data_IF_608070215489
#
_entry.id   IF_608070215489
#
_cell.length_a   1.000
_cell.length_b   1.000
_cell.length_c   1.000
_cell.angle_alpha   90.00
_cell.angle_beta   90.00
_cell.angle_gamma   90.00
#
_symmetry.space_group_name_H-M   'P 1'
#
loop_
_entity.id
_entity.type
_entity.pdbx_description
1 polymer ?
#
# COMPACT_ATOMS: atom_id res chain seq x y z
N UNK A 1 19.23 -18.60 4.24
CA UNK A 1 18.67 -18.16 3.20
C UNK A 1 17.86 -16.73 4.30
N UNK A 2 18.19 -15.87 4.60
CA UNK A 2 17.27 -14.75 5.44
C UNK A 2 15.68 -14.52 5.39
N UNK A 3 15.09 -15.22 6.03
CA UNK A 3 13.82 -14.42 6.01
C UNK A 3 13.66 -13.15 6.05
N UNK A 4 12.33 -13.10 5.66
CA UNK A 4 12.08 -11.24 5.72
C UNK A 4 10.60 -12.04 5.85
N UNK A 5 9.86 -10.89 6.98
CA UNK A 5 8.50 -10.98 7.37
C UNK A 5 7.51 -9.87 6.36
N UNK A 6 6.01 -10.23 6.24
CA UNK A 6 5.45 -9.36 5.51
C UNK A 6 4.44 -9.22 6.26
N UNK A 7 4.35 -7.76 6.38
CA UNK A 7 2.82 -6.74 7.23
C UNK A 7 1.32 -7.43 6.80
N UNK A 8 0.60 -7.20 7.25
CA UNK A 8 -0.99 -7.22 6.48
C UNK A 8 -1.35 -6.39 5.56
N UNK A 9 -0.35 -5.25 4.95
CA UNK A 9 -0.56 -4.51 3.71
C UNK A 9 -0.24 -5.06 2.89
N UNK A 10 1.14 -5.34 3.01
CA UNK A 10 1.77 -6.09 1.99
C UNK A 10 1.09 -7.78 1.68
N UNK A 11 0.84 -8.37 2.13
CA UNK A 11 0.23 -9.58 2.10
C UNK A 11 -0.97 -9.03 1.20
N UNK A 12 -2.07 -8.60 1.54
CA UNK A 12 -3.12 -7.96 1.45
C UNK A 12 -3.11 -7.40 -0.26
N UNK A 13 -2.01 -6.97 -0.70
CA UNK A 13 -1.82 -6.19 -2.00
C UNK A 13 -1.33 -7.50 -2.45
N UNK A 14 -0.06 -8.37 -2.32
CA UNK A 14 -0.11 -9.63 -3.22
C UNK A 14 -1.22 -10.34 -3.48
N UNK A 15 -2.38 -10.43 -2.43
CA UNK A 15 -3.27 -11.00 -2.45
C UNK A 15 -4.46 -10.55 -3.50
N UNK A 16 -4.54 -9.22 -3.30
CA UNK A 16 -5.47 -8.80 -4.29
C UNK A 16 -4.80 -8.82 -5.94
N UNK A 17 -3.57 -9.49 -5.94
CA UNK A 17 -2.85 -9.63 -7.34
C UNK A 17 -3.08 -10.90 -7.87
N UNK A 18 -3.94 -11.88 -7.03
CA UNK A 18 -3.39 -13.17 -7.29
C UNK A 18 -2.20 -13.76 -6.97
N UNK A 19 -1.28 -13.24 -6.36
CA UNK A 19 0.18 -13.53 -6.23
C UNK A 19 0.71 -13.89 -4.64
N UNK A 20 -0.24 -14.09 -3.89
CA UNK A 20 -0.64 -14.49 -2.32
C UNK A 20 0.52 -15.82 -2.24
N UNK A 21 -0.07 -16.76 -2.93
CA UNK A 21 0.85 -17.94 -2.59
C UNK A 21 1.57 -18.54 -3.29
N UNK A 22 2.52 -17.52 -3.94
CA UNK A 22 3.79 -17.60 -4.93
C UNK A 22 4.93 -16.75 -3.85
N UNK A 23 4.29 -15.92 -3.07
CA UNK A 23 5.41 -15.19 -1.75
C UNK A 23 5.15 -15.99 -0.67
N UNK A 24 4.61 -16.68 0.17
CA UNK A 24 4.43 -17.18 1.38
C UNK A 24 5.35 -18.43 1.21
N UNK A 25 6.29 -18.86 2.59
CA UNK A 25 6.71 -19.69 2.40
C UNK A 25 5.87 -21.17 2.92
N UNK A 26 4.88 -21.04 3.35
CA UNK A 26 3.50 -21.90 3.64
C UNK A 26 2.49 -21.98 2.51
N UNK A 27 2.05 -23.12 2.26
CA UNK A 27 0.86 -23.04 1.15
C UNK A 27 -0.14 -22.86 1.77
N UNK A 28 -0.56 -22.83 2.54
CA UNK A 28 -1.51 -22.47 3.75
C UNK A 28 -1.29 -21.28 4.67
N UNK A 29 -2.29 -19.94 4.21
CA UNK A 29 -2.38 -18.74 4.88
C UNK A 29 -2.18 -19.18 6.76
N UNK A 30 -0.82 -18.61 7.65
CA UNK A 30 -0.84 -19.32 8.70
C UNK A 30 -2.57 -18.88 9.62
N UNK A 31 -2.89 -20.17 10.11
CA UNK A 31 -4.48 -20.38 10.42
C UNK A 31 -4.36 -19.20 11.79
N UNK A 32 -5.42 -18.51 11.64
CA UNK A 32 -5.72 -17.55 12.61
C UNK A 32 -5.00 -17.39 14.04
N UNK A 33 -4.20 -17.11 14.41
CA UNK A 33 -2.48 -17.28 15.37
C UNK A 33 -3.80 -18.05 16.91
N UNK A 34 -2.95 -19.02 16.61
CA UNK A 34 -3.66 -20.18 17.51
C UNK A 34 -3.55 -19.74 18.96
N UNK A 35 -4.79 -19.42 19.73
CA UNK A 35 -4.72 -18.99 20.96
C UNK A 35 -4.40 -20.01 21.90
N UNK A 36 -3.62 -20.83 22.18
CA UNK A 36 -3.09 -21.52 23.17
C UNK A 36 -2.25 -20.74 24.12
N UNK A 37 -2.38 -21.72 25.09
CA UNK A 37 -1.79 -21.07 26.73
C UNK A 37 -0.69 -20.80 26.44
N UNK A 38 0.36 -19.94 26.29
CA UNK A 38 1.68 -19.66 26.26
C UNK A 38 2.06 -19.45 25.13
N UNK A 39 1.24 -20.00 23.65
CA UNK A 39 1.68 -19.49 22.85
C UNK A 39 2.28 -17.66 22.34
N UNK A 40 3.52 -17.97 21.83
CA UNK A 40 4.23 -16.93 21.87
C UNK A 40 4.91 -16.51 20.40
N UNK A 41 4.52 -15.02 19.56
CA UNK A 41 5.01 -14.82 18.63
C UNK A 41 5.58 -13.59 17.93
N UNK A 42 6.13 -13.30 16.93
CA UNK A 42 6.92 -11.91 16.69
C UNK A 42 7.71 -11.52 16.67
N UNK A 43 8.78 -11.86 17.07
CA UNK A 43 9.97 -11.22 17.49
C UNK A 43 10.16 -10.06 17.33
N UNK A 44 9.73 -9.06 16.99
CA UNK A 44 9.55 -7.75 16.03
C UNK A 44 10.07 -6.26 16.66
N UNK A 45 9.53 -6.63 18.14
CA UNK A 45 10.02 -5.33 18.75
C UNK A 45 11.09 -5.53 19.73
N UNK A 46 12.40 -5.28 19.20
CA UNK A 46 13.49 -5.11 20.11
C UNK A 46 13.80 -6.64 20.45
N UNK A 47 13.13 -7.96 20.53
CA UNK A 47 13.48 -9.04 20.74
C UNK A 47 12.62 -9.27 21.66
N UNK A 48 11.48 -8.78 22.15
CA UNK A 48 10.27 -9.21 22.68
C UNK A 48 9.46 -9.41 22.26
N UNK A 49 8.44 -10.87 22.54
CA UNK A 49 7.72 -11.85 22.30
C UNK A 49 6.03 -11.21 22.87
N UNK A 50 5.07 -11.27 21.27
CA UNK A 50 3.52 -10.98 21.62
C UNK A 50 3.00 -12.45 22.30
N UNK A 51 1.75 -12.69 22.93
CA UNK A 51 1.28 -13.33 23.42
C UNK A 51 -0.21 -13.36 22.52
N UNK A 52 -0.70 -14.31 21.93
CA UNK A 52 -1.69 -14.62 21.05
C UNK A 52 -2.79 -14.68 21.72
N UNK A 53 -3.10 -14.31 23.07
CA UNK A 53 -3.75 -14.88 24.11
C UNK A 53 -4.36 -13.10 23.90
N UNK A 54 -3.78 -12.17 23.68
CA UNK A 54 -4.04 -10.90 24.17
C UNK A 54 -4.15 -10.32 23.05
N UNK A 55 -4.14 -10.49 22.08
CA UNK A 55 -5.17 -10.21 20.23
C UNK A 55 -6.50 -9.98 20.20
N UNK A 56 -6.84 -9.00 20.22
CA UNK A 56 -8.25 -8.75 19.88
C UNK A 56 -8.76 -8.11 18.53
N UNK A 57 -8.59 -8.93 17.63
CA UNK A 57 -9.29 -8.54 16.08
C UNK A 57 -10.09 -7.60 15.84
N UNK A 58 -11.17 -7.73 16.90
CA UNK A 58 -12.28 -7.08 17.19
C UNK A 58 -12.61 -5.69 17.15
N UNK A 59 -11.27 -5.26 17.92
CA UNK A 59 -10.87 -3.90 17.89
C UNK A 59 -10.86 -2.80 16.99
N UNK A 60 -10.38 -3.96 15.45
CA UNK A 60 -10.79 -3.29 14.15
C UNK A 60 -11.83 -3.65 13.08
N UNK A 61 -12.84 -2.84 13.27
CA UNK A 61 -13.95 -3.39 13.18
C UNK A 61 -13.94 -3.78 11.64
N UNK A 62 -13.10 -3.40 10.52
CA UNK A 62 -13.31 -3.51 8.95
C UNK A 62 -12.00 -4.60 8.49
N UNK A 63 -11.16 -5.11 9.84
CA UNK A 63 -10.10 -6.13 9.82
C UNK A 63 -10.96 -7.36 9.64
N UNK A 64 -11.79 -7.79 8.72
CA UNK A 64 -12.19 -9.45 8.82
C UNK A 64 -12.10 -10.37 8.77
N UNK A 65 -12.09 -11.26 9.21
CA UNK A 65 -11.14 -12.46 9.05
C UNK A 65 -10.96 -13.23 7.23
N UNK A 66 -9.91 -13.36 7.11
CA UNK A 66 -9.20 -13.17 5.60
C UNK A 66 -8.33 -14.27 5.51
N UNK A 67 -7.74 -14.93 4.58
CA UNK A 67 -6.42 -15.31 4.03
C UNK A 67 -5.30 -14.45 4.07
N UNK A 68 -5.39 -13.26 3.87
CA UNK A 68 -4.49 -12.42 3.60
C UNK A 68 -4.78 -11.31 5.27
N UNK A 69 -5.36 -11.65 6.14
CA UNK A 69 -4.83 -10.88 7.53
C UNK A 69 -3.71 -10.88 8.30
N UNK A 70 -3.54 -12.44 8.28
CA UNK A 70 -2.15 -12.69 9.16
C UNK A 70 -1.33 -12.28 8.40
N UNK A 71 0.08 -11.72 8.89
CA UNK A 71 1.43 -11.31 8.17
C UNK A 71 2.11 -12.39 7.89
N UNK A 72 2.96 -12.37 7.03
CA UNK A 72 3.23 -14.15 6.14
C UNK A 72 4.86 -13.74 6.50
N UNK A 73 6.05 -14.48 6.01
CA UNK A 73 7.33 -14.98 6.16
C UNK A 73 7.44 -14.92 4.67
N UNK A 74 8.66 -14.72 4.29
CA UNK A 74 9.57 -14.71 2.68
C UNK A 74 10.64 -14.97 3.03
N UNK A 75 11.45 -14.73 1.56
CA UNK A 75 13.15 -14.20 1.37
C UNK A 75 13.25 -13.33 0.39
N UNK A 76 14.25 -12.50 0.14
CA UNK A 76 14.61 -11.08 -0.37
C UNK A 76 14.44 -12.31 -1.88
N UNK A 77 15.16 -13.54 -1.96
CA UNK A 77 15.20 -14.16 -3.46
C UNK A 77 14.36 -14.63 -3.67
N UNK A 78 13.32 -14.97 -3.40
CA UNK A 78 11.91 -15.41 -3.74
C UNK A 78 10.98 -14.08 -3.72
N UNK A 79 10.95 -12.93 -3.85
CA UNK A 79 10.38 -11.52 -3.70
C UNK A 79 11.01 -11.18 -5.35
N UNK A 80 12.44 -11.34 -5.21
CA UNK A 80 12.95 -10.95 -6.36
C UNK A 80 12.35 -11.54 -7.40
N UNK A 81 12.37 -12.88 -7.63
CA UNK A 81 12.13 -13.99 -8.66
C UNK A 81 10.84 -13.92 -9.04
N UNK A 82 9.77 -13.74 -8.29
CA UNK A 82 8.54 -13.88 -8.73
C UNK A 82 7.90 -12.08 -9.47
N UNK A 83 8.60 -10.99 -8.61
CA UNK A 83 8.45 -10.06 -9.08
C UNK A 83 9.19 -9.55 -10.53
N UNK A 84 10.02 -10.35 -10.81
CA UNK A 84 11.09 -10.93 -12.15
C UNK A 84 10.15 -11.34 -13.10
N UNK A 85 10.02 -12.56 -13.04
CA UNK A 85 8.59 -13.45 -13.75
C UNK A 85 7.52 -12.37 -13.99
N UNK A 86 6.84 -11.66 -13.11
CA UNK A 86 5.83 -11.15 -13.35
C UNK A 86 6.01 -10.00 -14.63
N UNK A 87 6.99 -8.84 -14.04
CA UNK A 87 7.17 -8.27 -15.19
C UNK A 87 7.86 -8.87 -16.81
N UNK A 88 8.79 -9.81 -16.14
CA UNK A 88 8.76 -10.39 -17.68
C UNK A 88 7.64 -10.48 -18.72
N UNK A 89 6.87 -11.41 -17.81
CA UNK A 89 5.16 -11.64 -18.41
C UNK A 89 4.20 -10.71 -18.93
N UNK A 90 4.54 -9.84 -18.58
CA UNK A 90 4.42 -8.22 -19.33
C UNK A 90 5.12 -7.51 -20.50
N UNK A 91 5.93 -8.01 -20.82
CA UNK A 91 6.85 -7.39 -21.53
C UNK A 91 7.80 -6.96 -21.23
N UNK A 92 8.37 -6.61 -19.77
CA UNK A 92 9.38 -6.16 -19.51
C UNK A 92 10.82 -6.67 -19.58
N UNK A 93 11.91 -5.70 -19.90
CA UNK A 93 13.33 -6.49 -20.05
C UNK A 93 14.02 -5.74 -19.01
N UNK A 94 14.30 -7.01 -18.16
CA UNK A 94 15.29 -6.49 -16.85
C UNK A 94 16.78 -6.36 -16.73
N UNK A 95 17.64 -5.46 -17.47
CA UNK A 95 19.08 -5.07 -17.40
C UNK A 95 19.38 -5.27 -16.19
N UNK A 96 20.61 -6.07 -15.71
CA UNK A 96 20.99 -6.50 -14.15
C UNK A 96 22.57 -6.06 -14.22
N UNK A 97 23.02 -5.73 -12.92
CA UNK A 97 24.63 -5.17 -13.23
C UNK A 97 25.15 -4.66 -14.11
N UNK A 98 24.34 -3.67 -15.12
CA UNK A 98 24.39 -2.16 -15.96
C UNK A 98 23.74 -1.09 -14.87
N UNK A 99 25.17 -0.23 -14.38
CA UNK A 99 24.47 0.76 -13.71
C UNK A 99 24.46 2.16 -14.58
N UNK A 100 23.43 2.94 -14.19
CA UNK A 100 23.03 3.96 -15.47
C UNK A 100 24.38 4.83 -15.22
N UNK A 101 24.94 5.35 -16.05
CA UNK A 101 26.22 6.25 -15.88
C UNK A 101 25.82 7.80 -15.99
N UNK A 102 25.15 7.81 -17.36
CA UNK A 102 24.65 9.71 -17.53
C UNK A 102 23.42 9.75 -18.35
N UNK A 103 22.70 10.92 -17.99
CA UNK A 103 21.65 11.12 -19.23
C UNK A 103 22.25 11.86 -20.29
N UNK A 104 22.31 11.27 -21.56
CA UNK A 104 22.76 11.98 -22.79
C UNK A 104 21.91 12.70 -23.43
N UNK A 105 20.90 12.77 -23.43
CA UNK A 105 20.00 13.58 -24.13
C UNK A 105 18.72 13.37 -22.81
N UNK A 106 18.30 14.62 -22.84
CA UNK A 106 16.68 14.99 -22.69
C UNK A 106 15.76 15.85 -23.43
N UNK A 107 14.51 15.55 -23.77
CA UNK A 107 13.68 16.44 -23.79
C UNK A 107 12.31 16.33 -23.52
N UNK A 108 10.79 17.31 -23.44
CA UNK A 108 10.37 16.95 -23.13
C UNK A 108 8.99 15.91 -23.36
N UNK A 109 9.55 14.45 -24.16
CA UNK A 109 8.82 13.17 -24.43
C UNK A 109 9.71 12.41 -24.67
N UNK A 110 11.12 12.42 -23.85
CA UNK A 110 12.17 11.44 -24.23
C UNK A 110 13.56 11.61 -23.61
N UNK A 111 14.09 10.67 -23.13
CA UNK A 111 15.12 10.56 -21.90
C UNK A 111 16.02 9.68 -22.69
N UNK A 112 17.41 9.76 -23.02
CA UNK A 112 18.45 9.04 -23.58
C UNK A 112 19.62 8.84 -22.09
N UNK A 113 19.37 7.57 -21.88
CA UNK A 113 20.38 7.65 -20.61
C UNK A 113 21.78 6.42 -21.39
N UNK A 114 22.73 6.88 -20.85
CA UNK A 114 24.19 6.07 -21.16
C UNK A 114 24.25 5.31 -20.06
N UNK A 115 24.76 3.52 -19.99
CA UNK A 115 25.19 3.07 -18.93
C UNK A 115 26.88 3.04 -19.19
N UNK A 116 27.11 2.40 -17.76
CA UNK A 116 28.68 1.67 -17.58
C UNK A 116 28.81 1.19 -18.94
N UNK A 117 28.50 0.53 -19.29
CA UNK A 117 29.00 -0.49 -20.74
C UNK A 117 29.34 0.87 -21.73
N UNK A 118 28.54 1.78 -22.01
CA UNK A 118 28.65 2.53 -22.99
C UNK A 118 26.95 2.49 -24.03
N UNK A 119 26.17 1.84 -23.44
CA UNK A 119 25.27 1.21 -24.04
C UNK A 119 23.49 2.46 -23.71
N UNK A 120 23.56 2.53 -25.18
CA UNK A 120 22.55 3.65 -24.56
C UNK A 120 20.85 3.47 -25.17
N UNK A 121 20.07 3.69 -24.21
CA UNK A 121 18.97 3.12 -23.95
C UNK A 121 18.18 4.92 -23.67
N UNK A 122 16.73 4.72 -24.90
CA UNK A 122 16.38 5.85 -25.04
C UNK A 122 14.38 5.07 -24.61
N UNK A 123 14.03 6.05 -23.76
CA UNK A 123 13.03 5.79 -23.12
C UNK A 123 12.37 6.83 -23.29
N UNK A 124 10.97 7.18 -23.39
CA UNK A 124 10.12 8.28 -23.10
C UNK A 124 10.00 8.64 -21.76
N UNK A 125 10.61 10.01 -21.42
CA UNK A 125 10.59 10.63 -20.34
C UNK A 125 9.28 11.24 -19.56
N UNK A 126 8.94 10.37 -18.20
CA UNK A 126 7.71 10.76 -17.62
C UNK A 126 7.62 11.92 -16.67
N UNK A 127 7.19 13.03 -16.99
CA UNK A 127 6.87 14.12 -16.26
C UNK A 127 6.50 13.35 -14.80
N UNK A 128 7.33 13.84 -13.53
CA UNK A 128 6.66 15.11 -12.83
C UNK A 128 8.03 15.24 -11.59
N UNK A 129 7.62 16.30 -11.02
CA UNK A 129 8.74 16.74 -9.55
C UNK A 129 7.06 17.14 -9.06
N UNK A 130 7.86 16.80 -7.09
CA UNK A 130 8.27 18.19 -6.68
C UNK A 130 8.69 17.42 -5.33
N UNK A 131 9.82 17.49 -4.36
CA UNK A 131 10.74 17.59 -3.18
C UNK A 131 10.00 18.65 -2.45
N UNK A 132 9.49 18.70 -0.91
CA UNK A 132 9.39 19.26 0.08
C UNK A 132 10.59 19.51 0.62
N UNK A 133 11.27 19.90 0.46
CA UNK A 133 12.35 20.45 1.83
C UNK A 133 14.02 20.59 1.27
N UNK A 134 14.46 21.71 0.79
CA UNK A 134 16.20 22.53 0.51
C UNK A 134 16.79 22.15 1.88
N UNK A 135 17.42 21.05 2.31
CA UNK A 135 18.58 21.89 3.08
C UNK A 135 20.05 21.71 2.37
N UNK A 136 20.57 22.55 1.56
CA UNK A 136 21.49 22.80 0.80
C UNK A 136 20.82 22.98 -0.89
N UNK A 137 20.90 23.96 -0.93
CA UNK A 137 20.68 25.17 -2.75
C UNK A 137 22.18 24.52 -3.43
N UNK A 138 21.91 23.89 -4.36
CA UNK A 138 22.68 23.81 -5.66
C UNK A 138 21.40 24.67 -6.93
N UNK A 139 21.86 26.21 -6.60
CA UNK A 139 21.51 26.58 -7.30
C UNK A 139 21.73 26.49 -9.25
N UNK A 140 21.19 25.80 -10.48
CA UNK A 140 21.27 25.89 -12.13
C UNK A 140 21.59 24.80 -12.48
N UNK A 141 20.82 23.02 -11.73
CA UNK A 141 20.56 22.41 -12.44
C UNK A 141 19.01 22.25 -12.72
N UNK A 142 18.32 21.81 -13.91
CA UNK A 142 17.25 21.69 -13.64
C UNK A 142 16.83 20.21 -13.45
N UNK A 143 16.13 20.14 -12.05
CA UNK A 143 15.86 19.03 -11.50
C UNK A 143 14.61 18.05 -12.20
N UNK A 144 14.56 17.31 -12.84
CA UNK A 144 13.16 16.56 -13.64
C UNK A 144 12.62 15.39 -12.80
N UNK A 145 11.94 15.07 -14.35
CA UNK A 145 10.94 13.59 -14.13
C UNK A 145 11.44 12.27 -13.22
N UNK A 146 11.40 12.55 -11.68
CA UNK A 146 12.08 11.67 -11.20
C UNK A 146 11.20 11.28 -9.38
N UNK A 147 10.70 10.03 -9.13
CA UNK A 147 10.05 9.38 -8.40
C UNK A 147 11.61 8.78 -7.53
N UNK A 148 10.70 8.82 -6.18
CA UNK A 148 11.48 8.06 -4.74
C UNK A 148 10.79 6.97 -4.07
N UNK A 149 11.14 5.82 -4.17
CA UNK A 149 10.37 4.92 -3.76
C UNK A 149 11.27 3.64 -2.93
N UNK A 150 10.97 3.24 -1.91
CA UNK A 150 11.82 2.57 -1.04
C UNK A 150 12.97 2.89 -0.35
N UNK A 151 14.07 2.28 -0.12
CA UNK A 151 14.99 2.31 -0.15
C UNK A 151 15.78 3.53 -0.30
N UNK A 152 15.65 4.23 -1.73
CA UNK A 152 15.77 5.18 -2.11
C UNK A 152 15.32 6.66 -1.58
N UNK A 153 13.90 6.59 -1.22
CA UNK A 153 13.09 7.35 -0.15
C UNK A 153 13.52 7.67 1.23
N UNK A 154 13.34 6.30 1.84
CA UNK A 154 13.60 6.05 3.20
C UNK A 154 14.35 5.26 4.12
N UNK A 155 15.39 5.49 4.46
CA UNK A 155 16.56 3.76 5.30
C UNK A 155 16.47 4.22 6.32
N UNK A 156 16.02 2.96 7.19
CA UNK A 156 16.10 2.58 8.60
C UNK A 156 16.67 1.70 9.53
N UNK A 157 16.88 1.06 10.38
CA UNK A 157 17.35 0.28 11.14
C UNK A 157 16.56 -0.64 10.87
N UNK A 158 17.21 -2.00 10.94
CA UNK A 158 16.33 -3.47 9.90
C UNK A 158 15.97 -3.78 11.23
N UNK A 159 15.07 -3.22 12.40
CA UNK A 159 14.15 -3.61 13.46
C UNK A 159 12.87 -3.89 12.79
N UNK A 160 11.90 -4.71 13.42
CA UNK A 160 10.57 -4.69 12.99
C UNK A 160 10.11 -5.16 11.59
N UNK A 161 11.27 -5.59 11.03
CA UNK A 161 11.04 -5.93 9.44
C UNK A 161 10.15 -4.75 8.52
N UNK A 162 10.38 -3.62 8.40
CA UNK A 162 9.61 -2.73 7.73
C UNK A 162 9.89 -2.41 6.36
N UNK A 163 11.14 -2.05 6.52
CA UNK A 163 12.29 -1.28 5.41
C UNK A 163 11.28 -2.11 3.83
N UNK A 164 11.18 -3.97 4.01
CA UNK A 164 10.38 -4.12 2.61
C UNK A 164 9.28 -3.92 2.39
N UNK A 165 8.39 -4.11 3.99
CA UNK A 165 7.06 -3.26 3.73
C UNK A 165 6.44 -2.39 3.21
N UNK A 166 7.49 -0.93 3.61
CA UNK A 166 7.41 0.42 3.17
C UNK A 166 7.89 0.52 1.70
N UNK A 167 8.73 -0.28 1.05
CA UNK A 167 9.08 -0.20 -0.31
C UNK A 167 7.63 -0.56 -0.69
N UNK A 168 7.88 -1.99 0.01
CA UNK A 168 6.59 -2.73 -1.11
C UNK A 168 5.05 -1.74 -0.78
N UNK A 169 4.56 -1.11 -0.02
CA UNK A 169 3.71 -0.03 0.06
C UNK A 169 3.70 1.19 -0.99
N UNK A 170 4.86 1.20 -1.01
CA UNK A 170 5.40 2.59 -2.03
C UNK A 170 5.00 2.00 -3.64
N UNK A 171 5.54 0.87 -3.77
CA UNK A 171 5.18 0.75 -5.73
C UNK A 171 3.84 0.28 -5.31
N UNK A 172 3.15 -0.55 -4.83
CA UNK A 172 1.74 -0.74 -4.54
C UNK A 172 0.83 0.61 -4.41
N UNK A 173 1.24 1.75 -4.09
CA UNK A 173 1.21 3.36 -4.38
C UNK A 173 1.16 4.03 -5.07
N UNK A 174 1.90 3.90 -5.85
CA UNK A 174 2.63 4.39 -7.03
C UNK A 174 2.94 4.50 -8.45
N UNK A 175 2.64 2.68 -8.56
CA UNK A 175 2.09 1.76 -9.68
C UNK A 175 1.13 2.04 -10.68
N UNK A 176 0.08 2.62 -9.61
CA UNK A 176 -1.04 2.74 -10.35
C UNK A 176 -1.57 4.14 -10.97
N UNK A 177 -1.07 5.12 -10.18
CA UNK A 177 -0.68 6.72 -11.03
C UNK A 177 0.08 6.61 -11.97
N UNK A 178 1.08 6.28 -11.74
CA UNK A 178 2.14 6.21 -12.86
C UNK A 178 1.34 5.67 -13.92
N UNK A 179 1.05 4.79 -13.78
CA UNK A 179 0.16 4.40 -14.91
C UNK A 179 -1.01 5.12 -15.50
N UNK A 180 -1.85 5.65 -14.39
CA UNK A 180 -2.58 6.59 -15.21
C UNK A 180 -2.21 7.85 -16.04
N UNK A 181 -1.27 8.77 -15.21
CA UNK A 181 -0.65 9.75 -15.90
C UNK A 181 -0.13 9.23 -17.18
N UNK A 182 0.69 8.02 -17.43
CA UNK A 182 1.33 7.70 -18.68
C UNK A 182 0.04 8.02 -19.38
N UNK A 183 -1.36 7.00 -19.18
CA UNK A 183 -2.13 6.60 -20.08
C UNK A 183 -3.17 8.53 -20.53
N UNK A 184 -2.78 9.37 -19.95
CA UNK A 184 -3.13 10.38 -19.86
C UNK A 184 -2.35 11.36 -20.94
N UNK A 185 -1.18 11.54 -21.27
CA UNK A 185 -0.22 12.09 -21.80
C UNK A 185 -0.14 10.93 -22.95
N UNK A 186 -1.29 10.28 -23.18
CA UNK A 186 -0.51 9.11 -24.47
C UNK A 186 -2.47 9.59 -25.31
N UNK A 187 -2.77 10.35 -24.23
CA UNK A 187 -4.65 10.44 -24.94
C UNK A 187 -4.64 11.92 -25.11
N UNK A 188 -3.48 13.13 -24.76
CA UNK A 188 -3.06 14.28 -24.82
C UNK A 188 -2.30 14.68 -25.82
N UNK A 189 -2.91 15.21 -27.08
CA UNK A 189 -1.69 15.60 -28.00
C UNK A 189 -1.15 17.08 -27.55
N UNK A 190 -0.13 16.72 -26.99
CA UNK A 190 1.17 17.69 -26.65
C UNK A 190 0.50 18.49 -25.22
N UNK A 191 -0.91 18.33 -24.74
CA UNK A 191 -1.23 18.80 -23.52
C UNK A 191 -0.31 18.34 -22.47
N UNK A 192 -0.08 18.91 -21.00
CA UNK A 192 0.88 18.72 -19.81
C UNK A 192 -0.34 18.20 -19.10
N UNK A 193 0.29 16.36 -18.55
CA UNK A 193 -1.11 15.34 -17.89
C UNK A 193 -1.47 16.22 -16.45
N UNK A 194 -2.73 15.99 -16.08
CA UNK A 194 -2.83 16.43 -14.45
C UNK A 194 -2.37 15.87 -13.54
N UNK A 195 -1.15 15.99 -12.94
CA UNK A 195 -0.55 15.96 -11.56
C UNK A 195 -1.21 15.14 -10.59
N UNK A 196 -2.08 15.74 -10.05
CA UNK A 196 -3.07 16.08 -9.03
C UNK A 196 -2.77 14.40 -8.25
N UNK A 197 -3.34 13.74 -9.00
CA UNK A 197 -3.30 12.02 -8.48
C UNK A 197 -1.90 11.96 -7.83
N UNK A 198 -0.83 11.94 -8.65
CA UNK A 198 0.62 11.75 -8.64
C UNK A 198 0.95 12.21 -7.60
N UNK A 199 1.10 13.56 -6.92
CA UNK A 199 1.15 14.53 -6.11
C UNK A 199 0.90 13.65 -4.99
N UNK A 200 -0.74 12.68 -4.60
CA UNK A 200 -1.20 12.24 -3.22
C UNK A 200 0.11 10.99 -3.37
N UNK A 201 0.73 10.98 -4.14
CA UNK A 201 1.83 9.64 -3.42
C UNK A 201 2.64 10.76 -2.36
N UNK A 202 3.41 11.58 -2.50
CA UNK A 202 4.29 11.59 -1.23
C UNK A 202 3.60 12.21 -0.03
N UNK A 203 2.27 12.62 -0.31
CA UNK A 203 1.19 13.20 0.77
C UNK A 203 0.93 12.22 1.51
N UNK A 204 1.03 11.21 0.92
CA UNK A 204 0.46 9.51 1.67
C UNK A 204 1.66 8.78 2.01
N UNK A 205 2.41 9.14 1.71
CA UNK A 205 3.88 7.52 1.93
C UNK A 205 4.62 8.38 2.75
N UNK A 206 4.88 9.99 2.44
CA UNK A 206 6.18 10.57 3.28
C UNK A 206 5.61 10.60 4.67
N UNK A 207 4.40 10.60 5.01
CA UNK A 207 3.97 10.69 6.61
C UNK A 207 4.04 9.50 7.20
N UNK A 208 3.80 8.08 6.73
CA UNK A 208 3.96 7.05 6.86
C UNK A 208 5.11 6.47 6.87
N UNK A 209 5.90 6.78 5.79
CA UNK A 209 7.73 6.14 6.20
C UNK A 209 8.06 7.42 7.35
N UNK A 210 7.80 8.54 7.64
CA UNK A 210 8.08 9.08 8.85
C UNK A 210 7.56 8.13 10.24
N UNK A 211 6.58 7.64 9.89
CA UNK A 211 5.94 7.46 11.25
C UNK A 211 6.79 5.96 11.36
N UNK A 212 7.26 5.01 10.32
CA UNK A 212 8.17 4.00 10.89
C UNK A 212 9.54 4.51 11.03
N UNK A 213 10.40 5.24 10.65
CA UNK A 213 11.26 5.82 11.11
C UNK A 213 11.51 5.94 12.78
N UNK A 214 10.49 7.01 12.81
CA UNK A 214 10.55 7.21 14.31
C UNK A 214 9.85 5.77 15.13
N UNK A 215 9.16 5.13 14.40
CA UNK A 215 8.76 3.72 15.74
C UNK A 215 10.38 3.02 15.46
N UNK A 216 11.23 2.88 14.53
CA UNK A 216 12.66 2.65 14.57
C UNK A 216 13.24 3.13 15.42
N UNK A 217 13.31 4.16 15.64
CA UNK A 217 14.15 5.03 16.67
C UNK A 217 14.03 5.14 17.66
N UNK A 218 12.69 4.74 18.20
CA UNK A 218 11.95 4.43 19.84
C UNK A 218 13.08 3.12 19.75
N UNK A 219 12.95 2.13 19.01
CA UNK A 219 13.51 0.36 19.39
C UNK A 219 14.86 0.89 19.64
N UNK A 220 15.68 1.53 18.53
CA UNK A 220 17.18 1.49 18.88
C UNK A 220 17.43 2.64 20.15
N UNK A 221 16.55 3.33 20.97
CA UNK A 221 17.09 3.80 21.80
C UNK A 221 16.51 2.94 23.27
N UNK A 222 15.60 1.75 22.88
CA UNK A 222 15.33 0.82 24.16
C UNK A 222 16.52 -0.27 24.04
N UNK A 223 17.13 -0.48 23.22
CA UNK A 223 18.06 -1.30 22.73
C UNK A 223 19.50 -1.11 23.09
N UNK A 224 19.94 0.19 23.71
CA UNK A 224 21.15 0.71 23.77
C UNK A 224 21.32 -0.45 25.73
N UNK A 225 22.57 -0.75 25.47
CA UNK A 225 23.24 -1.61 26.40
C UNK A 225 23.64 -0.69 27.66
N UNK A 226 22.53 -0.02 28.12
CA UNK A 226 23.03 0.70 29.51
C UNK A 226 21.87 0.81 30.22
N UNK A 227 22.19 0.89 31.86
CA UNK A 227 21.19 0.78 32.94
C UNK A 227 19.23 1.64 32.36
N UNK A 228 19.40 2.33 31.58
CA UNK A 228 18.36 3.57 31.13
C UNK A 228 17.56 2.42 29.76
N UNK A 229 18.61 1.78 28.73
CA UNK A 229 17.43 0.80 28.20
C UNK A 229 17.06 -0.45 28.47
N UNK A 230 17.88 -0.88 30.12
CA UNK A 230 17.88 -1.88 30.47
C UNK A 230 16.04 -1.74 31.51
N UNK A 231 15.64 -0.38 31.75
CA UNK A 231 14.77 -0.10 32.64
C UNK A 231 13.67 0.23 31.46
N UNK A 232 14.17 0.73 30.72
CA UNK A 232 12.53 1.09 29.83
C UNK A 232 12.16 -0.10 28.98
N UNK A 233 13.50 -1.16 28.73
CA UNK A 233 12.89 -2.71 27.97
C UNK A 233 11.71 -3.37 29.11
N UNK A 234 11.71 -3.09 30.39
CA UNK A 234 11.12 -3.38 31.75
C UNK A 234 10.22 -3.04 31.53
N UNK A 235 9.88 -1.90 31.29
CA UNK A 235 8.49 -1.17 31.24
C UNK A 235 7.89 -1.48 29.78
N UNK A 236 8.08 -1.56 29.01
CA UNK A 236 7.52 -2.13 27.07
C UNK A 236 7.14 -3.22 28.03
N UNK A 237 7.89 -3.99 28.43
CA UNK A 237 7.78 -5.86 28.30
C UNK A 237 6.32 -5.74 29.30
N UNK A 238 6.18 -4.56 30.45
CA UNK A 238 4.69 -5.11 31.65
C UNK A 238 3.99 -4.04 30.60
N UNK A 239 3.78 -2.93 29.95
CA UNK A 239 3.20 -3.03 29.20
C UNK A 239 2.55 -3.74 27.71
N UNK A 240 3.14 -4.54 27.21
CA UNK A 240 2.99 -5.52 26.07
C UNK A 240 2.53 -6.71 26.96
N UNK A 241 2.79 -7.14 28.17
CA UNK A 241 1.84 -7.69 28.81
C UNK A 241 0.68 -7.34 29.35
N UNK A 242 -0.15 -6.76 29.18
CA UNK A 242 -1.06 -5.72 29.04
C UNK A 242 -2.10 -6.51 27.63
N UNK A 243 -3.08 -6.02 27.41
CA UNK A 243 -4.39 -6.53 26.17
C UNK A 243 -4.12 -4.88 25.37
N UNK A 244 -4.27 -4.07 26.07
CA UNK A 244 -4.15 -2.41 25.27
C UNK A 244 -2.73 -2.64 24.88
N UNK A 245 -1.69 -2.77 25.14
CA UNK A 245 -0.28 -2.48 24.52
C UNK A 245 -0.31 -3.29 23.99
N UNK A 246 0.04 -5.10 24.04
CA UNK A 246 0.31 -5.87 22.89
C UNK A 246 -1.02 -5.40 21.55
N UNK A 247 -2.13 -4.73 21.63
CA UNK A 247 -2.76 -4.25 20.71
C UNK A 247 -2.24 -3.24 20.15
N UNK A 248 -2.18 -2.36 20.30
CA UNK A 248 -0.72 -1.22 20.07
C UNK A 248 0.19 -1.14 19.45
N UNK A 249 1.17 -2.52 19.89
CA UNK A 249 2.50 -2.89 18.87
C UNK A 249 1.43 -3.24 17.64
N UNK A 250 1.00 -4.56 18.09
CA UNK A 250 0.38 -4.98 16.66
C UNK A 250 0.34 -4.27 15.53
N UNK A 251 -1.29 -3.27 16.23
CA UNK A 251 -1.30 -2.23 14.75
C UNK A 251 -0.11 -1.36 14.15
N UNK A 252 0.69 -1.17 14.68
CA UNK A 252 2.04 -0.65 14.19
C UNK A 252 2.50 -1.41 13.44
N UNK A 253 3.10 -2.39 13.46
CA UNK A 253 3.66 -3.87 13.01
C UNK A 253 2.80 -4.53 11.52
N UNK A 254 1.46 -4.35 12.21
CA UNK A 254 0.86 -5.60 10.94
C UNK A 254 0.20 -4.44 9.79
N UNK A 255 0.10 -3.01 10.47
CA UNK A 255 -0.45 -1.42 9.83
C UNK A 255 -1.95 -1.73 9.73
N UNK A 256 -2.45 -2.56 10.37
CA UNK A 256 -3.91 -2.79 10.57
C UNK A 256 -4.81 -1.33 10.58
N UNK A 257 -4.70 -0.14 10.77
CA UNK A 257 -5.26 1.49 11.37
C UNK A 257 -3.98 1.96 10.31
N UNK A 258 -3.67 1.81 9.21
CA UNK A 258 -2.61 2.62 8.08
C UNK A 258 -4.14 2.94 7.33
N UNK A 259 -4.07 4.27 7.39
CA UNK A 259 -5.21 5.11 7.36
C UNK A 259 -4.40 6.39 6.32
N UNK A 260 -5.10 6.25 4.49
CA UNK A 260 -4.23 7.81 4.21
C UNK A 260 -5.61 8.75 4.47
N UNK A 261 -5.43 10.03 4.67
CA UNK A 261 -6.39 11.24 5.35
C UNK A 261 -6.62 11.97 4.18
N UNK A 262 -7.51 11.82 3.90
CA UNK A 262 -7.96 12.11 2.38
C UNK A 262 -8.44 14.13 2.43
N UNK A 263 -6.88 14.72 2.79
CA UNK A 263 -7.75 16.33 3.15
C UNK A 263 -8.65 16.45 4.51
N UNK A 264 -8.64 17.29 3.95
CA UNK A 264 -9.68 18.35 5.46
C UNK A 264 -11.23 18.12 5.07
N UNK A 265 -12.17 17.68 4.00
CA UNK A 265 -13.21 17.83 4.09
C UNK A 265 -13.68 16.58 5.02
N UNK A 266 -14.90 17.24 5.74
CA UNK A 266 -15.93 16.41 6.19
C UNK A 266 -16.86 15.02 5.65
N UNK A 267 -16.28 14.40 4.15
CA UNK A 267 -17.21 13.53 3.50
C UNK A 267 -16.02 12.25 3.58
N UNK A 268 -14.40 12.60 4.38
CA UNK A 268 -13.93 11.71 4.70
C UNK A 268 -13.99 11.71 6.23
N UNK A 269 -14.90 12.20 7.66
CA UNK A 269 -15.04 11.57 8.73
C UNK A 269 -15.38 9.53 8.97
N UNK A 270 -15.57 9.14 8.15
CA UNK A 270 -15.90 7.86 8.69
C UNK A 270 -14.42 6.82 8.14
N UNK A 271 -14.07 6.69 9.43
CA UNK A 271 -12.62 5.66 9.36
C UNK A 271 -12.52 4.80 8.47
N UNK A 272 -13.22 3.90 8.00
CA UNK A 272 -12.74 3.28 6.59
C UNK A 272 -12.41 3.46 5.39
N UNK A 273 -12.92 5.18 5.30
CA UNK A 273 -12.34 6.24 3.87
C UNK A 273 -10.94 6.07 4.31
N UNK A 274 -9.97 5.71 3.66
CA UNK A 274 -8.34 6.17 3.38
C UNK A 274 -8.10 4.72 3.78
N UNK A 275 -8.45 3.64 4.21
CA UNK A 275 -8.07 2.65 4.56
C UNK A 275 -8.01 1.28 3.34
N UNK A 276 -7.27 0.38 4.22
CA UNK A 276 -7.47 -1.23 3.61
C UNK A 276 -9.24 -1.53 3.47
N UNK A 277 -9.57 -1.77 2.05
CA UNK A 277 -10.88 -2.27 1.83
C UNK A 277 -10.99 -3.69 2.71
N UNK A 278 -11.77 -4.27 3.44
CA UNK A 278 -12.24 -5.29 3.67
C UNK A 278 -12.03 -6.47 2.98
N UNK A 279 -11.64 -7.79 3.05
CA UNK A 279 -11.68 -8.73 1.73
C UNK A 279 -13.40 -9.52 2.55
N UNK A 280 -14.37 -8.77 2.33
CA UNK A 280 -15.60 -9.53 2.34
C UNK A 280 -15.81 -10.55 1.51
N UNK A 281 -16.66 -11.28 2.18
CA UNK A 281 -17.23 -13.24 1.60
C UNK A 281 -18.55 -12.52 0.77
N UNK A 282 -18.75 -12.95 -0.45
CA UNK A 282 -19.32 -12.64 -0.94
C UNK A 282 -20.77 -13.90 -0.85
N UNK A 283 -21.73 -13.64 -1.13
CA UNK A 283 -23.18 -14.55 -1.05
C UNK A 283 -22.77 -15.46 -1.73
N UNK A 284 -21.70 -15.56 -2.69
CA UNK A 284 -21.21 -16.72 -3.87
C UNK A 284 -20.02 -17.71 -3.14
N UNK A 285 -19.81 -17.22 -2.23
CA UNK A 285 -18.72 -17.85 -0.90
C UNK A 285 -17.32 -17.59 -1.59
N UNK A 286 -17.43 -16.84 -3.24
CA UNK A 286 -16.03 -16.19 -3.41
C UNK A 286 -15.67 -14.39 -2.34
N UNK A 287 -14.19 -14.33 -2.62
CA UNK A 287 -14.26 -12.78 -1.60
C UNK A 287 -14.01 -12.13 -2.74
N UNK A 288 -13.80 -10.61 -1.75
CA UNK A 288 -13.92 -9.27 -2.79
C UNK A 288 -12.40 -9.00 -2.89
N UNK A 289 -11.19 -9.50 -2.49
CA UNK A 289 -10.08 -9.31 -2.64
C UNK A 289 -9.81 -9.77 -3.78
N UNK A 290 -10.22 -11.21 -4.26
CA UNK A 290 -9.80 -12.18 -5.43
C UNK A 290 -10.25 -11.20 -6.33
N UNK A 291 -10.81 -10.09 -6.31
CA UNK A 291 -11.42 -9.79 -7.64
C UNK A 291 -10.57 -8.33 -8.05
N UNK A 292 -9.47 -8.22 -7.66
CA UNK A 292 -8.74 -6.84 -7.94
C UNK A 292 -7.46 -7.28 -8.68
N UNK A 293 -7.84 -8.72 -8.90
CA UNK A 293 -6.46 -8.74 -10.03
C UNK A 293 -5.74 -8.18 -11.00
N UNK A 294 -6.89 -7.36 -11.54
CA UNK A 294 -6.66 -6.79 -12.56
C UNK A 294 -6.21 -5.50 -12.69
N UNK A 295 -5.58 -4.86 -11.14
CA UNK A 295 -5.31 -3.70 -10.98
C UNK A 295 -5.98 -2.60 -11.34
N UNK A 296 -7.33 -2.72 -11.60
CA UNK A 296 -8.77 -1.64 -11.43
C UNK A 296 -9.33 -1.11 -10.71
N UNK A 297 -9.77 0.18 -10.56
CA UNK A 297 -10.26 0.51 -9.24
C UNK A 297 -11.66 -0.18 -9.34
N UNK A 298 -12.22 -0.39 -7.94
CA UNK A 298 -13.80 -0.73 -7.76
C UNK A 298 -14.53 0.14 -7.36
N UNK A 299 -16.16 -0.49 -8.26
CA UNK A 299 -17.48 0.37 -7.56
C UNK A 299 -18.23 -0.74 -7.13
N UNK A 300 -18.07 -0.66 -5.78
CA UNK A 300 -19.19 -2.45 -5.21
C UNK A 300 -20.27 -1.85 -4.85
N UNK A 301 -21.19 -2.47 -4.71
CA UNK A 301 -22.66 -2.07 -4.83
C UNK A 301 -23.31 -3.05 -3.95
N UNK A 302 -23.82 -3.29 -2.72
CA UNK A 302 -24.19 -4.31 -1.98
C UNK A 302 -25.82 -4.35 -2.32
N UNK A 303 -26.29 -3.69 -2.44
CA UNK A 303 -27.80 -3.34 -2.55
C UNK A 303 -28.03 -3.43 -4.14
N UNK A 304 -27.27 -3.29 -5.22
CA UNK A 304 -27.63 -3.25 -6.53
C UNK A 304 -28.53 -2.18 -6.89
N UNK A 305 -28.03 -1.07 -6.65
CA UNK A 305 -28.87 0.04 -6.89
C UNK A 305 -28.46 0.70 -8.03
N UNK A 306 -29.86 0.99 -9.05
CA UNK A 306 -29.74 1.91 -10.87
C UNK A 306 -28.81 2.91 -10.10
N UNK A 307 -28.54 3.85 -9.67
CA UNK A 307 -28.03 5.02 -9.57
C UNK A 307 -26.73 5.34 -9.51
N UNK A 308 -26.29 4.29 -8.55
CA UNK A 308 -24.84 3.82 -8.35
C UNK A 308 -24.08 2.96 -9.65
N UNK A 309 -24.75 2.18 -10.35
CA UNK A 309 -24.57 1.95 -11.45
C UNK A 309 -24.28 2.90 -12.72
N UNK A 310 -25.36 3.40 -13.00
CA UNK A 310 -25.69 4.51 -14.32
C UNK A 310 -24.37 5.71 -13.92
N UNK A 311 -23.75 6.08 -12.64
CA UNK A 311 -22.88 6.83 -12.66
C UNK A 311 -21.53 6.18 -12.63
N UNK A 312 -20.84 5.14 -12.65
CA UNK A 312 -20.01 4.38 -13.17
C UNK A 312 -19.95 3.86 -14.78
N UNK A 313 -21.22 3.71 -15.00
CA UNK A 313 -21.18 2.86 -16.31
C UNK A 313 -21.30 4.24 -17.78
N UNK A 314 -21.49 5.29 -17.00
CA UNK A 314 -21.66 6.31 -18.58
C UNK A 314 -20.40 6.73 -19.22
N UNK A 315 -19.26 5.85 -19.56
CA UNK A 315 -18.47 5.89 -20.74
C UNK A 315 -17.13 6.35 -19.88
N UNK A 316 -17.27 7.51 -19.17
CA UNK A 316 -16.26 7.97 -18.59
C UNK A 316 -15.05 7.33 -17.47
N UNK A 317 -15.70 6.10 -16.59
CA UNK A 317 -15.01 5.40 -15.60
C UNK A 317 -14.70 4.55 -15.96
N UNK A 318 -15.38 3.74 -17.12
CA UNK A 318 -15.73 2.25 -17.19
C UNK A 318 -14.52 1.63 -17.64
N UNK A 319 -13.31 2.39 -18.24
CA UNK A 319 -12.07 1.77 -18.64
C UNK A 319 -10.97 1.73 -17.29
N UNK A 320 -11.72 2.28 -16.45
CA UNK A 320 -10.84 2.68 -14.83
C UNK A 320 -11.14 1.34 -13.74
N UNK A 321 -12.69 1.86 -13.75
CA UNK A 321 -13.72 1.20 -12.66
C UNK A 321 -14.42 0.24 -13.00
N UNK A 322 -14.20 -0.75 -12.52
CA UNK A 322 -15.12 -1.98 -12.55
C UNK A 322 -16.29 -1.88 -11.37
N UNK A 323 -17.47 -1.66 -12.05
CA UNK A 323 -18.64 -1.76 -11.03
C UNK A 323 -18.74 -3.30 -10.55
N UNK A 324 -19.21 -3.49 -9.59
CA UNK A 324 -20.07 -4.65 -9.12
C UNK A 324 -21.51 -4.54 -8.21
N UNK A 325 -22.72 -5.24 -8.84
CA UNK A 325 -23.69 -5.51 -8.07
C UNK A 325 -23.63 -6.43 -7.58
N UNK A 326 -23.16 -6.57 -5.86
CA UNK A 326 -22.99 -8.33 -5.39
C UNK A 326 -23.04 -8.07 -4.10
N UNK A 327 -23.85 -9.02 -3.47
CA UNK A 327 -23.92 -8.69 -1.89
C UNK A 327 -23.03 -9.87 -1.32
N UNK A 328 -22.83 -8.91 0.14
CA UNK A 328 -21.95 -10.08 0.88
C UNK A 328 -22.55 -10.52 1.79
N UNK A 329 -22.52 -11.83 3.10
CA UNK A 329 -22.44 -12.04 3.95
C UNK A 329 -23.06 -11.42 5.05
N UNK A 330 -22.08 -10.76 5.33
CA UNK A 330 -21.85 -9.56 6.65
C UNK A 330 -21.14 -8.30 5.84
N UNK A 331 -22.23 -7.16 5.57
CA UNK A 331 -21.89 -5.84 4.91
C UNK A 331 -20.75 -5.30 5.68
N UNK A 332 -21.31 -5.11 7.33
CA UNK A 332 -20.57 -3.99 8.45
C UNK A 332 -21.16 -3.03 8.22
N UNK A 333 -22.92 -3.22 7.62
CA UNK A 333 -23.88 -1.53 7.55
C UNK A 333 -23.26 -0.69 6.33
N UNK A 334 -22.28 -1.31 5.22
CA UNK A 334 -22.34 -0.66 4.53
C UNK A 334 -22.76 -1.01 2.98
N UNK A 335 -23.33 -0.38 2.13
CA UNK A 335 -24.18 -0.49 1.18
C UNK A 335 -23.52 -0.13 -0.48
N UNK A 336 -22.46 0.53 -0.38
CA UNK A 336 -21.39 0.66 -1.15
C UNK A 336 -19.82 1.44 -0.94
N UNK A 337 -18.67 0.99 -2.23
CA UNK A 337 -17.88 1.20 -1.73
C UNK A 337 -17.06 1.61 -2.74
N UNK A 338 -16.24 2.78 -3.13
CA UNK A 338 -15.31 2.68 -3.87
C UNK A 338 -13.94 2.53 -3.65
N UNK A 339 -13.36 2.04 -4.22
CA UNK A 339 -12.31 0.83 -3.73
C UNK A 339 -10.90 1.41 -4.85
N UNK A 340 -9.69 2.25 -4.65
CA UNK A 340 -8.71 2.22 -5.19
C UNK A 340 -7.95 1.10 -6.00
N UNK A 341 -7.18 1.31 -7.31
CA UNK A 341 -6.18 0.05 -7.53
C UNK A 341 -5.16 -0.56 -6.73
N UNK A 342 -4.93 0.14 -5.57
CA UNK A 342 -4.12 -0.53 -4.41
C UNK A 342 -4.70 -0.83 -3.28
N UNK A 343 -6.15 -1.11 -3.50
CA UNK A 343 -6.70 -1.73 -2.58
C UNK A 343 -7.22 -0.79 -1.13
N UNK A 344 -7.17 0.38 -1.23
CA UNK A 344 -7.43 1.43 -0.34
C UNK A 344 -9.44 2.05 -0.84
N UNK A 345 -9.62 2.56 0.17
CA UNK A 345 -11.07 2.71 0.32
C UNK A 345 -10.91 4.36 -0.30
N UNK A 346 -11.56 4.61 -1.75
CA UNK A 346 -11.98 5.97 -1.56
C UNK A 346 -12.97 6.75 -1.29
N UNK A 347 -14.34 5.73 -0.87
CA UNK A 347 -15.52 6.51 -1.13
C UNK A 347 -16.35 5.29 -0.57
N UNK A 348 -17.04 5.39 0.56
CA UNK A 348 -17.95 4.67 1.03
C UNK A 348 -19.74 5.20 0.96
N UNK A 349 -20.71 4.39 1.17
CA UNK A 349 -22.13 4.69 1.86
C UNK A 349 -22.03 3.80 2.91
N UNK A 350 -23.04 4.24 3.72
CA UNK A 350 -23.58 3.36 5.09
C UNK A 350 -24.63 4.20 5.69
N UNK A 351 -25.71 2.93 6.22
CA UNK A 351 -27.21 3.83 6.26
C UNK A 351 -27.58 4.14 4.73
N UNK A 352 -29.16 5.04 5.42
CA UNK A 352 -30.31 5.55 4.73
C UNK A 352 -29.67 6.49 3.53
N UNK A 353 -28.37 7.28 3.83
CA UNK A 353 -28.20 8.03 3.19
C UNK A 353 -27.14 7.99 1.85
N UNK A 354 -27.93 7.83 0.79
CA UNK A 354 -26.79 7.55 -0.50
C UNK A 354 -26.24 9.01 -1.46
N UNK A 355 -25.72 9.70 -0.33
CA UNK A 355 -24.82 10.62 -0.86
C UNK A 355 -24.13 10.53 -2.04
N UNK A 356 -24.96 10.56 -3.54
CA UNK A 356 -24.10 10.49 -4.71
C UNK A 356 -23.53 11.16 -4.75
N UNK A 357 -23.42 12.83 -4.53
CA UNK A 357 -22.51 13.95 -5.01
C UNK A 357 -21.12 13.56 -4.41
N UNK A 358 -21.39 12.73 -3.15
CA UNK A 358 -19.69 12.71 -2.70
C UNK A 358 -19.14 11.38 -3.28
N UNK A 359 -19.85 10.65 -3.87
CA UNK A 359 -19.18 9.40 -4.63
C UNK A 359 -19.24 10.00 -5.89
N UNK A 360 -19.68 11.19 -6.65
CA UNK A 360 -18.79 11.65 -8.26
C UNK A 360 -17.97 12.50 -7.56
N UNK A 361 -17.48 12.78 -6.82
CA UNK A 361 -16.18 14.04 -6.41
C UNK A 361 -15.60 12.63 -6.00
N UNK A 362 -15.31 11.43 -5.52
CA UNK A 362 -14.55 10.81 -5.18
C UNK A 362 -14.21 9.75 -6.71
N UNK A 363 -15.19 9.52 -7.46
CA UNK A 363 -14.89 9.27 -9.23
C UNK A 363 -14.20 10.40 -9.39
N UNK A 364 -14.37 11.42 -9.53
CA UNK A 364 -13.43 12.54 -10.15
C UNK A 364 -12.09 12.64 -9.32
N UNK A 365 -12.34 12.68 -7.96
CA UNK A 365 -10.42 12.93 -7.89
C UNK A 365 -9.31 11.52 -7.76
N UNK A 366 -10.22 10.31 -8.12
CA UNK A 366 -9.22 9.07 -8.10
C UNK A 366 -9.24 8.77 -9.56
N UNK A 367 -10.18 9.29 -10.38
CA UNK A 367 -9.84 8.31 -11.78
C UNK A 367 -10.78 9.13 -13.22
N UNK A 368 -10.32 10.50 -12.95
CA UNK A 368 -10.71 11.09 -13.86
C UNK A 368 -9.40 11.49 -14.94
N UNK A 369 -8.24 10.81 -14.29
CA UNK A 369 -7.24 10.81 -15.00
C UNK A 369 -6.91 9.99 -16.30
#
# INVERSE_FOLDING_TARGET
MRRRGLNTVAVEGFYRRGLLNKFLDSKEPDSPLEKTAGFRFGRHFAGIFFDANKLELSRWNYSIPSPSLAPGSTSMDRVESILKERAESLGVTILRSIGVASIVAQDDNSVTVETANHDTFRGRTFCFLRHPNPIERSDHLPVGRILLAGDTAHIHPPLGAQGLNCGLADAMNIGWKVASTIRQEHGLEGAKPDLTLLDTYHNKRHPAGEGVLEFSRAQVAILQPAPLGAASQQLIRDLIATTDGTNILIDRFWGLSLRYKPGNAEAHAHPLVGSSAPDFELVGGSRLGSKFSGGRGFFIDFEENTKLEELVTGLRYEARVDYIAINAKDTRGLHALLVRPDGFVAWMAEGNDLDLETAKVALEQWFSF
#
